data_IF_015363429669
#
_entry.id   IF_015363429669
#
_cell.length_a   1.000
_cell.length_b   1.000
_cell.length_c   1.000
_cell.angle_alpha   90.00
_cell.angle_beta   90.00
_cell.angle_gamma   90.00
#
_symmetry.space_group_name_H-M   'P 1'
#
loop_
_entity.id
_entity.type
_entity.pdbx_description
1 polymer ?
#
# COMPACT_ATOMS: atom_id res chain seq x y z
N UNK A 1 1.84 31.97 -18.06
CA UNK A 1 2.73 30.05 -18.15
C UNK A 1 2.59 29.85 -16.50
N UNK A 2 2.45 28.87 -16.13
CA UNK A 2 2.36 28.26 -14.62
C UNK A 2 3.70 28.07 -14.28
N UNK A 3 4.80 28.94 -14.07
CA UNK A 3 5.84 28.23 -13.80
C UNK A 3 6.14 28.40 -12.28
N UNK A 4 6.48 27.58 -11.84
CA UNK A 4 7.18 27.87 -10.21
C UNK A 4 8.73 27.45 -10.02
N UNK A 5 9.45 28.05 -9.07
CA UNK A 5 10.47 27.49 -8.99
C UNK A 5 10.41 26.20 -7.85
N UNK A 6 10.96 25.24 -8.44
CA UNK A 6 11.10 24.18 -7.19
C UNK A 6 12.41 23.66 -6.77
N UNK A 7 12.61 23.78 -5.69
CA UNK A 7 13.70 23.24 -5.24
C UNK A 7 12.90 21.61 -4.15
N UNK A 8 13.89 20.69 -4.36
CA UNK A 8 14.52 19.30 -3.65
C UNK A 8 15.63 18.90 -3.48
N UNK A 9 15.07 19.07 -1.66
CA UNK A 9 16.28 18.64 -0.79
C UNK A 9 16.36 17.52 -0.47
N UNK A 10 17.89 17.10 -0.47
CA UNK A 10 17.80 15.59 0.76
C UNK A 10 18.66 15.60 1.65
N UNK A 11 19.19 13.97 2.12
CA UNK A 11 20.61 14.77 3.01
C UNK A 11 22.01 14.99 3.00
N UNK A 12 21.86 14.98 1.25
CA UNK A 12 23.30 14.51 0.68
C UNK A 12 23.01 16.36 -0.42
N UNK A 13 21.86 16.32 -0.90
CA UNK A 13 22.25 17.27 -1.97
C UNK A 13 20.83 18.22 -2.11
N UNK A 14 20.89 19.80 -2.55
CA UNK A 14 20.12 20.40 -3.08
C UNK A 14 19.87 20.27 -4.37
N UNK A 15 18.79 20.31 -5.47
CA UNK A 15 18.43 20.56 -6.38
C UNK A 15 17.41 21.54 -6.68
N UNK A 16 17.57 22.74 -7.76
CA UNK A 16 16.69 23.79 -7.90
C UNK A 16 17.08 23.84 -9.89
N UNK A 17 15.04 24.05 -10.33
CA UNK A 17 14.63 24.32 -11.24
C UNK A 17 13.65 25.49 -11.24
N UNK A 18 13.22 25.48 -12.67
CA UNK A 18 11.46 26.06 -13.05
C UNK A 18 10.95 25.23 -13.37
N UNK A 19 9.64 25.06 -13.24
CA UNK A 19 8.84 23.67 -13.97
C UNK A 19 7.42 24.21 -13.92
N UNK A 20 7.04 23.30 -14.77
CA UNK A 20 4.96 23.96 -14.71
C UNK A 20 4.61 23.79 -13.88
N UNK A 21 3.65 24.44 -12.92
CA UNK A 21 2.75 23.85 -11.85
C UNK A 21 2.44 22.57 -11.21
N UNK A 22 2.16 21.98 -12.79
CA UNK A 22 1.28 20.42 -12.53
C UNK A 22 2.22 19.34 -12.32
N UNK A 23 3.74 19.65 -12.73
CA UNK A 23 4.47 18.99 -12.12
C UNK A 23 5.40 18.83 -10.73
N UNK A 24 5.04 20.26 -9.86
CA UNK A 24 5.07 20.38 -8.96
C UNK A 24 3.97 19.46 -8.43
N UNK A 25 2.83 19.52 -8.47
CA UNK A 25 1.58 18.64 -7.75
C UNK A 25 1.86 17.08 -8.31
N UNK A 26 2.22 16.51 -8.86
CA UNK A 26 3.02 15.17 -9.48
C UNK A 26 4.10 14.47 -8.68
N UNK A 27 5.48 15.55 -8.12
CA UNK A 27 5.87 15.28 -7.40
C UNK A 27 5.86 15.20 -6.00
N UNK A 28 4.77 16.25 -5.26
CA UNK A 28 3.77 16.09 -4.23
C UNK A 28 3.57 14.92 -4.12
N UNK A 29 2.44 14.47 -5.22
CA UNK A 29 2.19 12.92 -5.10
C UNK A 29 2.76 12.12 -5.42
N UNK A 30 4.02 12.00 -5.24
CA UNK A 30 5.12 11.20 -5.03
C UNK A 30 5.51 10.98 -4.19
N UNK A 31 5.11 11.47 -3.25
CA UNK A 31 5.73 11.81 -1.65
C UNK A 31 4.93 10.53 -1.13
N UNK A 32 4.06 10.15 -1.63
CA UNK A 32 3.37 9.07 -1.51
C UNK A 32 4.09 8.03 -0.96
N UNK A 33 5.02 7.92 -1.73
CA UNK A 33 6.36 6.51 -1.97
C UNK A 33 6.82 6.49 -0.53
N UNK A 34 6.86 7.84 0.50
CA UNK A 34 7.79 8.17 1.38
C UNK A 34 9.35 8.39 0.95
N UNK A 35 9.65 9.14 -0.10
CA UNK A 35 11.11 8.70 -0.93
C UNK A 35 12.09 9.66 0.61
N UNK A 36 13.05 9.17 1.02
CA UNK A 36 14.59 10.29 1.64
C UNK A 36 15.71 10.44 0.96
N UNK A 37 15.41 10.44 -0.68
CA UNK A 37 16.39 10.64 -1.42
C UNK A 37 15.83 10.68 -2.36
N UNK A 38 16.36 11.97 -3.47
CA UNK A 38 16.06 12.93 -4.27
C UNK A 38 15.80 11.31 -5.76
N UNK A 39 16.62 10.52 -5.37
CA UNK A 39 16.64 9.20 -6.53
C UNK A 39 15.77 8.26 -6.42
N UNK A 40 15.00 8.17 -4.89
CA UNK A 40 14.26 7.17 -4.77
C UNK A 40 12.72 8.02 -5.38
N UNK A 41 12.63 9.69 -4.82
CA UNK A 41 11.54 10.17 -5.41
C UNK A 41 11.52 10.62 -7.06
N UNK A 42 12.35 10.70 -7.61
CA UNK A 42 12.65 10.37 -9.23
C UNK A 42 12.17 8.92 -9.60
N UNK A 43 12.57 7.78 -8.82
CA UNK A 43 11.58 6.82 -9.54
C UNK A 43 10.26 6.22 -9.14
N UNK A 44 9.69 7.29 -7.71
CA UNK A 44 8.35 7.04 -7.17
C UNK A 44 7.68 8.04 -8.27
N UNK A 45 8.19 9.21 -8.86
CA UNK A 45 7.74 10.20 -10.00
C UNK A 45 7.02 9.27 -10.84
N UNK A 46 7.88 8.26 -11.54
CA UNK A 46 7.17 7.63 -12.72
C UNK A 46 5.87 6.84 -12.38
N UNK A 47 5.34 6.75 -11.48
CA UNK A 47 3.99 6.58 -11.35
C UNK A 47 3.41 7.83 -11.43
N UNK A 48 3.33 8.49 -11.77
CA UNK A 48 2.52 9.36 -12.37
C UNK A 48 2.65 10.57 -13.79
N UNK A 49 4.37 10.53 -13.72
CA UNK A 49 5.03 10.86 -15.16
C UNK A 49 5.49 9.81 -16.25
N UNK A 50 4.87 8.96 -17.08
CA UNK A 50 5.60 8.09 -17.69
C UNK A 50 6.83 8.81 -18.41
N UNK A 51 8.03 8.14 -17.95
CA UNK A 51 9.30 8.49 -18.26
C UNK A 51 9.32 8.07 -19.98
N UNK A 52 9.97 9.00 -20.70
CA UNK A 52 10.09 8.67 -21.97
C UNK A 52 11.86 7.94 -22.27
N UNK A 53 10.81 6.59 -22.27
CA UNK A 53 11.90 5.10 -22.64
C UNK A 53 12.51 5.13 -21.15
N UNK A 54 14.11 4.63 -21.19
CA UNK A 54 14.70 4.95 -19.91
C UNK A 54 14.94 5.45 -19.12
N UNK A 55 14.59 6.95 -19.67
CA UNK A 55 15.33 8.06 -18.93
C UNK A 55 14.84 8.49 -17.53
N UNK A 56 14.89 8.62 -16.47
CA UNK A 56 14.12 9.10 -15.22
C UNK A 56 13.23 10.22 -15.38
N UNK A 57 12.20 10.60 -14.52
CA UNK A 57 11.57 11.10 -14.87
C UNK A 57 12.25 12.44 -14.80
N UNK A 58 13.39 12.62 -13.93
CA UNK A 58 13.96 13.66 -13.64
C UNK A 58 15.42 13.70 -14.34
N UNK A 59 16.16 12.66 -14.61
CA UNK A 59 16.39 12.81 -16.17
C UNK A 59 16.64 13.97 -16.80
N UNK A 60 15.73 14.40 -17.79
CA UNK A 60 15.65 15.31 -18.47
C UNK A 60 16.18 16.73 -17.88
N UNK A 61 16.24 16.73 -16.71
CA UNK A 61 16.82 17.96 -15.44
C UNK A 61 18.19 17.77 -15.48
N UNK A 62 18.59 16.66 -15.62
CA UNK A 62 20.47 16.85 -15.18
C UNK A 62 21.38 17.03 -16.50
N UNK A 63 20.87 17.39 -17.57
CA UNK A 63 21.52 17.78 -18.53
C UNK A 63 22.42 19.56 -18.06
N UNK A 64 23.68 18.69 -17.70
CA UNK A 64 24.46 21.04 -17.43
C UNK A 64 24.35 21.21 -18.80
N UNK A 65 23.63 22.03 -19.41
CA UNK A 65 23.65 23.19 -20.15
C UNK A 65 25.34 23.17 -20.41
N UNK A 66 25.62 22.52 -21.19
CA UNK A 66 27.24 22.76 -22.34
C UNK A 66 26.96 23.88 -22.81
N UNK A 67 27.21 25.08 -22.73
CA UNK A 67 27.45 26.19 -23.55
C UNK A 67 27.68 26.12 -24.71
N UNK A 68 27.11 25.90 -26.06
CA UNK A 68 27.09 25.70 -27.19
C UNK A 68 27.15 24.13 -27.72
N UNK A 69 25.66 23.68 -28.58
CA UNK A 69 25.93 22.33 -29.14
C UNK A 69 24.95 23.38 -30.32
N UNK A 70 25.55 23.73 -31.47
CA UNK A 70 24.42 23.45 -32.76
C UNK A 70 24.03 22.04 -32.85
N UNK A 71 22.80 21.79 -33.35
CA UNK A 71 22.35 20.98 -33.68
C UNK A 71 22.65 20.54 -35.31
N UNK A 72 23.25 19.98 -35.53
CA UNK A 72 23.64 19.47 -36.72
C UNK A 72 22.86 17.98 -36.78
N UNK A 73 21.54 17.86 -37.81
CA UNK A 73 20.88 16.44 -38.31
C UNK A 73 21.61 15.76 -39.13
N UNK A 74 21.99 14.51 -38.85
CA UNK A 74 22.93 13.43 -39.52
C UNK A 74 21.63 12.34 -39.79
N UNK A 75 21.57 12.06 -40.90
CA UNK A 75 20.51 10.55 -40.52
C UNK A 75 21.18 9.76 -41.50
N UNK A 76 21.44 8.09 -40.78
CA UNK A 76 21.77 7.26 -41.29
C UNK A 76 21.62 6.05 -41.11
N UNK A 77 20.58 5.15 -41.42
CA UNK A 77 21.30 3.36 -41.64
C UNK A 77 21.26 2.39 -40.24
N UNK A 78 20.58 1.52 -40.59
CA UNK A 78 20.87 0.20 -40.53
C UNK A 78 20.42 -0.94 -38.98
N UNK A 79 19.15 -1.52 -39.34
CA UNK A 79 19.04 -3.29 -38.89
C UNK A 79 20.20 -3.93 -38.47
N UNK A 80 19.70 -4.45 -36.74
CA UNK A 80 19.85 -6.15 -37.01
C UNK A 80 19.19 -6.78 -36.28
N UNK A 81 19.01 -8.35 -36.20
CA UNK A 81 17.48 -8.92 -35.97
C UNK A 81 17.58 -9.89 -34.56
N UNK A 82 16.66 -9.99 -33.77
CA UNK A 82 16.31 -10.84 -32.99
C UNK A 82 14.54 -11.53 -33.21
N UNK A 83 13.95 -12.07 -33.57
CA UNK A 83 12.70 -12.70 -33.60
C UNK A 83 12.54 -14.14 -33.12
N UNK A 84 11.35 -14.56 -32.78
CA UNK A 84 10.31 -13.82 -31.72
C UNK A 84 9.60 -15.30 -30.98
N UNK A 85 8.86 -14.74 -30.04
CA UNK A 85 7.33 -15.55 -29.49
C UNK A 85 6.31 -14.84 -30.16
N UNK A 86 5.51 -15.97 -31.14
CA UNK A 86 3.77 -15.62 -31.67
C UNK A 86 3.16 -16.14 -30.59
N UNK A 87 2.21 -15.26 -30.22
CA UNK A 87 1.07 -14.75 -31.23
C UNK A 87 0.16 -13.66 -30.45
N UNK A 88 -0.07 -13.11 -30.83
CA UNK A 88 -0.98 -11.69 -30.52
C UNK A 88 -1.37 -10.59 -31.58
N UNK A 89 -2.61 -10.17 -32.02
CA UNK A 89 -2.46 -9.51 -32.97
C UNK A 89 -1.82 -8.33 -33.37
N UNK A 90 -1.38 -8.12 -34.74
CA UNK A 90 -0.64 -6.84 -34.93
C UNK A 90 -1.39 -5.42 -34.58
N UNK A 91 -1.28 -4.91 -33.63
CA UNK A 91 -1.89 -3.80 -33.09
C UNK A 91 -0.83 -2.79 -34.08
N UNK A 92 -1.02 -1.70 -35.11
CA UNK A 92 -0.02 -1.23 -35.89
C UNK A 92 0.54 -0.58 -34.85
N UNK A 93 2.16 0.09 -34.54
CA UNK A 93 2.22 1.10 -33.74
C UNK A 93 1.51 2.16 -33.60
N UNK A 94 0.79 2.42 -32.60
CA UNK A 94 -0.09 4.06 -33.04
C UNK A 94 1.45 4.88 -32.78
N UNK A 95 1.07 5.84 -33.37
CA UNK A 95 2.39 7.24 -33.05
C UNK A 95 2.25 7.29 -31.96
N UNK A 96 3.24 7.49 -31.13
CA UNK A 96 3.62 8.26 -30.10
C UNK A 96 2.67 9.56 -29.64
N UNK A 97 2.00 10.03 -29.33
CA UNK A 97 1.78 10.83 -28.99
C UNK A 97 2.68 12.22 -28.50
N UNK A 98 3.19 13.19 -29.03
CA UNK A 98 3.89 14.06 -28.53
C UNK A 98 3.84 14.83 -26.85
N UNK A 99 4.46 14.67 -26.10
CA UNK A 99 3.51 15.36 -25.31
C UNK A 99 3.68 16.57 -25.43
N UNK A 100 2.91 17.59 -24.76
CA UNK A 100 2.33 18.87 -25.13
C UNK A 100 3.95 19.69 -25.67
N UNK A 101 4.55 20.82 -26.35
CA UNK A 101 5.64 20.94 -26.23
C UNK A 101 5.83 21.69 -25.18
N UNK A 102 5.00 22.63 -24.72
CA UNK A 102 5.16 22.88 -23.28
C UNK A 102 5.91 22.14 -22.37
N UNK A 103 5.75 20.54 -22.21
CA UNK A 103 6.69 19.85 -21.44
C UNK A 103 8.05 19.51 -21.47
N UNK A 104 8.77 20.11 -23.39
CA UNK A 104 9.54 19.80 -24.00
C UNK A 104 10.54 20.67 -23.87
N UNK A 105 10.42 22.23 -23.17
CA UNK A 105 11.10 23.18 -22.59
C UNK A 105 11.94 22.68 -21.31
N UNK A 106 13.30 22.09 -21.90
CA UNK A 106 13.37 21.35 -20.59
C UNK A 106 14.33 22.39 -19.82
N UNK A 107 14.07 23.06 -18.61
CA UNK A 107 14.35 23.36 -17.38
C UNK A 107 15.10 22.54 -17.00
N UNK A 108 16.68 22.94 -17.02
CA UNK A 108 18.10 22.45 -15.81
C UNK A 108 17.98 22.75 -14.76
N UNK A 109 17.84 21.21 -13.80
CA UNK A 109 18.35 21.54 -12.67
C UNK A 109 19.60 22.19 -12.40
N UNK A 110 19.56 23.22 -11.45
CA UNK A 110 21.23 23.41 -11.11
C UNK A 110 21.27 22.82 -9.18
N UNK A 111 22.26 22.50 -9.20
CA UNK A 111 22.94 22.35 -7.85
C UNK A 111 22.58 23.44 -6.82
N UNK A 112 22.03 23.37 -5.80
CA UNK A 112 22.32 24.67 -4.47
C UNK A 112 20.43 24.92 -4.80
N UNK A 113 19.94 25.80 -3.17
CA UNK A 113 18.95 25.93 -3.12
C UNK A 113 19.07 27.25 -4.26
N UNK A 114 17.63 27.84 -4.64
CA UNK A 114 17.08 29.22 -5.18
C UNK A 114 16.08 28.95 -4.32
N UNK A 115 15.91 30.60 -3.44
CA UNK A 115 14.51 30.63 -2.84
C UNK A 115 14.13 31.93 -3.35
N UNK A 116 14.29 32.47 -4.58
CA UNK A 116 13.45 33.28 -5.07
C UNK A 116 12.83 32.72 -6.00
N UNK A 117 11.07 33.50 -5.87
CA UNK A 117 10.33 32.64 -6.35
C UNK A 117 10.22 33.05 -7.87
N UNK A 118 9.66 32.52 -8.70
CA UNK A 118 9.50 32.40 -10.05
C UNK A 118 8.29 33.06 -10.18
N UNK A 119 7.56 33.27 -11.95
CA UNK A 119 6.75 34.04 -12.28
C UNK A 119 5.31 33.22 -11.28
N UNK A 120 5.06 31.96 -10.98
CA UNK A 120 3.85 31.59 -10.27
C UNK A 120 4.23 31.44 -8.92
N UNK A 121 5.24 31.52 -8.56
CA UNK A 121 6.00 31.26 -7.07
C UNK A 121 7.17 30.08 -6.73
N UNK A 122 6.87 29.45 -6.01
CA UNK A 122 8.20 28.93 -5.41
C UNK A 122 7.51 27.51 -4.42
N UNK A 123 7.58 26.50 -4.75
CA UNK A 123 7.82 25.15 -4.23
C UNK A 123 8.91 24.55 -3.80
N UNK A 124 8.82 23.95 -2.27
CA UNK A 124 10.51 23.73 -1.32
C UNK A 124 9.90 21.74 -1.10
N UNK A 125 10.33 21.11 -1.83
CA UNK A 125 10.86 19.48 -1.00
C UNK A 125 11.80 19.30 -0.21
N UNK A 126 11.66 19.45 0.73
CA UNK A 126 12.58 18.78 1.83
C UNK A 126 12.29 17.14 2.22
N UNK A 127 12.86 16.35 1.46
CA UNK A 127 12.44 15.29 2.25
C UNK A 127 13.30 14.78 3.20
N UNK A 128 14.36 15.41 3.77
CA UNK A 128 15.03 15.17 4.77
C UNK A 128 14.01 15.50 6.53
N UNK A 129 13.66 16.94 5.75
CA UNK A 129 13.37 17.29 7.08
C UNK A 129 11.35 16.97 6.88
N UNK A 130 11.36 16.35 6.01
CA UNK A 130 9.68 16.33 5.65
C UNK A 130 8.50 17.18 5.74
N UNK A 131 9.11 18.12 4.58
CA UNK A 131 8.29 19.56 4.85
C UNK A 131 8.14 19.62 3.61
N UNK A 132 6.76 20.56 2.97
CA UNK A 132 6.74 20.68 1.71
C UNK A 132 6.46 22.31 1.98
N UNK A 133 7.00 23.30 1.47
CA UNK A 133 6.45 24.77 1.53
C UNK A 133 6.30 25.12 0.29
N UNK A 134 5.33 25.40 0.37
CA UNK A 134 4.38 26.34 -0.78
C UNK A 134 4.48 27.83 -0.59
N UNK A 135 4.76 28.69 -1.51
CA UNK A 135 4.54 29.86 -1.92
C UNK A 135 3.97 30.01 -3.08
N UNK A 136 2.70 30.05 -3.67
CA UNK A 136 2.28 29.65 -5.02
C UNK A 136 1.68 30.40 -5.36
N UNK A 137 0.98 31.28 -6.13
CA UNK A 137 -0.43 31.71 -6.86
C UNK A 137 -1.14 31.00 -7.55
N UNK A 138 -0.70 29.68 -7.75
CA UNK A 138 -1.18 28.73 -9.05
C UNK A 138 -1.31 27.18 -8.58
N UNK A 139 -0.71 26.67 -7.87
CA UNK A 139 -0.77 25.29 -6.91
C UNK A 139 -0.66 25.62 -5.06
N UNK A 140 -1.36 25.05 -4.72
CA UNK A 140 -1.22 24.49 -3.07
C UNK A 140 -1.73 23.36 -3.12
N UNK A 141 -0.71 22.45 -3.47
CA UNK A 141 -0.66 20.80 -2.97
C UNK A 141 -0.92 20.87 -1.73
N UNK A 142 -1.63 20.01 -0.93
CA UNK A 142 -2.29 19.58 0.14
C UNK A 142 -1.62 18.24 0.51
N UNK A 143 -1.75 17.28 1.68
CA UNK A 143 -1.37 16.37 2.02
C UNK A 143 -2.41 15.25 1.53
N UNK A 144 -3.41 15.27 1.15
CA UNK A 144 -4.44 14.34 0.17
C UNK A 144 -4.83 15.30 -1.01
N UNK A 145 -5.02 14.48 -2.01
CA UNK A 145 -5.64 15.42 -3.38
C UNK A 145 -5.55 14.11 -4.10
N UNK A 146 -5.61 14.77 -5.87
CA UNK A 146 -5.85 13.53 -7.04
C UNK A 146 -4.27 14.58 -7.84
N UNK A 147 -4.32 13.41 -9.07
CA UNK A 147 -3.55 14.24 -9.72
C UNK A 147 -3.89 13.41 -10.89
N UNK A 148 -4.12 13.92 -12.02
CA UNK A 148 -4.55 13.84 -13.24
C UNK A 148 -3.33 13.37 -13.91
N UNK A 149 -3.72 12.30 -14.56
CA UNK A 149 -2.78 11.16 -15.19
C UNK A 149 -3.49 11.13 -16.85
N UNK A 150 -3.03 11.10 -17.52
CA UNK A 150 -3.23 10.66 -19.08
C UNK A 150 -2.82 9.14 -19.58
N UNK A 151 -4.27 8.01 -19.64
CA UNK A 151 -4.27 7.13 -20.22
C UNK A 151 -3.83 6.43 -21.38
N UNK A 152 -2.97 5.55 -21.77
CA UNK A 152 -3.43 4.95 -23.15
C UNK A 152 -4.64 4.79 -23.59
N UNK A 153 -5.77 4.67 -23.02
CA UNK A 153 -7.01 4.19 -22.94
C UNK A 153 -7.93 5.18 -23.33
N UNK A 154 -8.01 6.36 -23.00
CA UNK A 154 -8.40 7.68 -23.04
C UNK A 154 -8.15 8.92 -23.39
N UNK A 155 -8.56 9.53 -23.89
CA UNK A 155 -8.44 11.35 -24.55
C UNK A 155 -8.86 12.01 -22.80
N UNK A 156 -9.43 11.49 -21.93
CA UNK A 156 -10.03 11.98 -20.25
C UNK A 156 -8.62 12.07 -19.63
N UNK A 157 -8.65 13.22 -19.14
CA UNK A 157 -7.93 12.69 -17.85
C UNK A 157 -8.46 12.12 -16.63
N UNK A 158 -7.45 11.07 -16.46
CA UNK A 158 -8.01 10.31 -15.25
C UNK A 158 -7.15 10.66 -13.76
N UNK A 159 -8.65 10.71 -12.60
CA UNK A 159 -8.11 11.34 -11.29
C UNK A 159 -7.53 10.20 -10.34
N UNK A 160 -6.05 10.31 -10.41
CA UNK A 160 -5.67 9.50 -9.15
C UNK A 160 -5.40 10.02 -7.86
N UNK A 161 -6.26 9.45 -7.02
CA UNK A 161 -6.31 10.04 -5.56
C UNK A 161 -4.75 10.05 -5.32
N UNK A 162 -3.86 10.62 -4.26
CA UNK A 162 -2.60 10.17 -3.35
C UNK A 162 -3.22 11.26 -1.89
N UNK A 163 -2.68 10.07 -1.02
CA UNK A 163 -2.34 10.94 0.33
C UNK A 163 -0.52 10.51 1.04
N UNK A 164 -0.53 11.65 1.79
CA UNK A 164 1.14 11.56 2.01
C UNK A 164 0.78 11.19 3.68
N UNK A 165 1.74 10.75 4.09
CA UNK A 165 1.81 10.17 5.89
C UNK A 165 1.68 11.64 6.95
N UNK A 166 1.38 11.49 7.88
CA UNK A 166 1.15 12.94 8.71
C UNK A 166 2.49 12.94 9.25
N UNK A 167 3.32 12.47 8.92
CA UNK A 167 4.82 12.95 9.07
C UNK A 167 5.05 14.15 7.91
N UNK A 168 4.82 14.29 7.05
CA UNK A 168 5.06 15.25 6.34
C UNK A 168 4.60 16.76 6.59
N UNK A 169 5.01 17.89 6.75
CA UNK A 169 4.42 19.33 7.16
C UNK A 169 4.46 20.01 6.39
N UNK A 170 2.85 20.88 5.70
CA UNK A 170 2.97 21.90 4.63
C UNK A 170 3.18 23.14 5.19
N UNK A 171 4.11 23.84 5.15
CA UNK A 171 3.89 25.67 5.36
C UNK A 171 3.79 25.97 4.20
N UNK A 172 2.93 27.41 4.11
CA UNK A 172 2.68 28.03 2.92
C UNK A 172 3.70 29.51 3.02
N UNK A 173 4.72 29.85 3.38
CA UNK A 173 5.64 30.71 3.51
C UNK A 173 7.32 30.24 2.98
N UNK A 174 8.27 31.05 2.98
CA UNK A 174 9.47 30.67 2.55
C UNK A 174 9.86 30.48 4.26
N UNK A 175 9.57 31.94 4.97
CA UNK A 175 10.29 32.38 6.47
C UNK A 175 9.76 31.60 7.37
N UNK A 176 8.54 30.39 7.06
CA UNK A 176 7.79 29.24 8.33
C UNK A 176 8.95 28.18 7.64
N UNK A 177 8.87 27.97 6.49
CA UNK A 177 9.82 26.96 6.02
C UNK A 177 10.96 26.94 6.93
N UNK A 178 12.38 27.95 6.48
CA UNK A 178 13.32 27.91 7.24
C UNK A 178 13.65 27.75 8.58
N UNK A 179 12.27 28.79 9.28
CA UNK A 179 11.76 28.27 10.95
C UNK A 179 12.04 26.98 11.28
N UNK A 180 11.71 26.44 10.65
CA UNK A 180 11.27 24.82 10.72
C UNK A 180 12.04 23.74 10.15
N UNK A 181 12.53 23.99 9.30
CA UNK A 181 13.23 22.81 8.38
C UNK A 181 14.69 21.86 9.31
N UNK A 182 15.55 23.06 10.12
CA UNK A 182 16.47 22.68 10.31
C UNK A 182 16.07 21.77 11.65
N UNK A 183 14.94 22.25 12.77
CA UNK A 183 14.48 21.09 14.23
C UNK A 183 13.87 20.38 13.38
N UNK A 184 13.37 19.94 12.31
CA UNK A 184 12.57 18.61 11.76
C UNK A 184 13.81 17.81 11.25
N UNK A 185 14.84 18.20 10.66
CA UNK A 185 16.11 17.91 10.20
C UNK A 185 16.97 16.91 11.47
N UNK A 186 17.06 17.88 12.47
CA UNK A 186 17.86 17.73 13.65
C UNK A 186 17.17 16.41 14.48
N UNK A 187 15.86 16.18 14.67
CA UNK A 187 14.99 15.47 15.12
C UNK A 187 14.82 14.24 14.77
N UNK A 188 15.17 14.29 13.25
CA UNK A 188 14.78 12.91 12.51
C UNK A 188 15.85 12.28 12.22
N UNK A 189 17.35 12.50 12.19
CA UNK A 189 18.26 12.27 12.36
C UNK A 189 18.51 11.59 13.63
N UNK A 190 18.38 12.06 14.82
CA UNK A 190 18.15 11.66 16.05
C UNK A 190 17.24 10.46 16.04
N UNK A 191 16.59 10.44 15.42
CA UNK A 191 15.21 9.17 15.55
C UNK A 191 16.20 8.42 14.61
N UNK A 192 16.62 6.88 15.51
CA UNK A 192 16.97 5.62 14.96
C UNK A 192 15.82 5.20 14.17
N UNK A 193 15.83 4.98 12.39
CA UNK A 193 14.47 4.49 11.65
C UNK A 193 14.66 2.68 12.34
N UNK A 194 13.98 2.15 12.55
CA UNK A 194 13.79 0.53 13.60
C UNK A 194 13.16 0.09 12.21
N UNK A 195 13.93 -1.49 12.20
CA UNK A 195 13.13 -2.47 11.37
C UNK A 195 12.42 -3.23 12.13
N UNK A 196 10.85 -3.00 12.08
CA UNK A 196 9.88 -4.21 13.64
C UNK A 196 10.38 -5.30 13.17
N UNK A 197 10.00 -5.83 11.95
CA UNK A 197 9.64 -7.14 11.35
C UNK A 197 11.40 -7.93 12.22
N UNK A 198 12.43 -7.31 12.54
CA UNK A 198 13.55 -8.29 12.85
C UNK A 198 12.59 -8.67 14.44
N UNK A 199 11.99 -7.74 15.40
CA UNK A 199 11.17 -8.23 16.23
C UNK A 199 10.11 -9.25 16.15
N UNK A 200 9.64 -8.92 15.54
CA UNK A 200 8.04 -8.97 15.26
C UNK A 200 7.93 -10.18 14.76
N UNK A 201 8.84 -10.72 13.86
CA UNK A 201 9.43 -12.16 12.96
C UNK A 201 10.30 -12.67 13.37
N UNK A 202 11.19 -11.88 14.22
CA UNK A 202 12.50 -12.68 14.39
C UNK A 202 12.98 -13.75 15.75
N UNK A 203 13.42 -13.99 16.27
CA UNK A 203 13.80 -14.45 17.15
C UNK A 203 13.35 -14.54 18.90
N UNK A 204 12.60 -13.04 18.97
CA UNK A 204 11.80 -12.03 19.80
C UNK A 204 10.88 -12.80 20.35
N UNK A 205 10.05 -13.08 19.05
CA UNK A 205 8.43 -13.60 19.20
C UNK A 205 8.84 -15.09 19.94
N UNK A 206 9.54 -16.01 18.73
CA UNK A 206 9.49 -17.32 19.28
C UNK A 206 10.06 -17.38 20.11
N UNK A 207 11.27 -16.68 21.45
CA UNK A 207 11.37 -16.85 22.70
C UNK A 207 10.38 -16.28 23.46
N UNK A 208 9.24 -15.33 22.85
CA UNK A 208 8.65 -14.97 24.14
C UNK A 208 7.40 -16.26 24.16
N UNK A 209 6.68 -16.62 22.80
CA UNK A 209 5.88 -17.78 22.95
C UNK A 209 6.43 -18.89 23.75
N UNK A 210 8.01 -19.33 23.45
CA UNK A 210 7.77 -20.27 24.09
C UNK A 210 8.07 -20.36 25.48
N UNK A 211 8.82 -19.41 26.00
CA UNK A 211 8.65 -19.17 27.68
C UNK A 211 7.29 -18.81 28.54
N UNK A 212 6.71 -18.35 27.86
CA UNK A 212 5.09 -17.97 28.00
C UNK A 212 3.90 -19.19 27.87
N UNK A 213 4.41 -19.97 26.97
CA UNK A 213 3.71 -21.51 27.07
C UNK A 213 4.25 -22.53 27.88
N UNK A 214 6.18 -22.27 28.26
CA UNK A 214 5.88 -23.27 29.09
C UNK A 214 5.69 -22.84 30.57
N UNK A 215 5.49 -21.38 30.59
CA UNK A 215 5.15 -21.15 32.13
C UNK A 215 3.68 -21.78 32.03
N UNK A 216 2.67 -22.00 30.88
CA UNK A 216 1.20 -22.11 31.32
C UNK A 216 1.11 -23.63 30.70
N UNK A 217 1.89 -24.36 30.94
CA UNK A 217 1.91 -25.56 30.24
C UNK A 217 0.77 -26.95 31.27
N UNK A 218 0.77 -26.18 32.23
CA UNK A 218 -0.43 -27.02 33.23
C UNK A 218 -1.63 -26.26 33.47
N UNK A 219 -2.15 -25.43 32.20
CA UNK A 219 -3.13 -24.28 32.49
C UNK A 219 -4.39 -25.53 31.57
N UNK A 220 -5.83 -25.44 32.21
CA UNK A 220 -6.76 -26.07 31.40
C UNK A 220 -7.34 -25.02 30.48
N UNK A 221 -6.37 -23.49 30.39
CA UNK A 221 -7.88 -22.42 29.87
C UNK A 221 -7.81 -22.21 28.07
N UNK A 222 -8.76 -22.95 27.90
CA UNK A 222 -9.06 -23.08 26.45
C UNK A 222 -8.62 -21.28 25.88
N UNK A 223 -8.98 -20.43 26.24
CA UNK A 223 -8.48 -19.08 26.22
C UNK A 223 -6.65 -18.63 25.61
N UNK A 224 -6.37 -19.85 26.85
CA UNK A 224 -4.52 -19.64 26.58
C UNK A 224 -4.36 -18.92 25.40
N UNK A 225 -4.09 -19.79 23.98
CA UNK A 225 -3.65 -19.10 23.30
C UNK A 225 -3.90 -17.61 23.04
N UNK A 226 -4.92 -16.73 23.10
CA UNK A 226 -5.61 -15.88 23.29
C UNK A 226 -4.73 -14.65 24.05
N UNK A 227 -4.95 -15.40 25.27
CA UNK A 227 -4.16 -14.35 26.43
C UNK A 227 -2.63 -14.64 26.28
N UNK A 228 -1.95 -15.25 26.00
CA UNK A 228 -0.41 -14.99 24.90
C UNK A 228 -0.42 -14.09 24.11
N UNK A 229 -1.24 -14.25 22.86
CA UNK A 229 -1.19 -13.30 22.19
C UNK A 229 -1.69 -12.20 22.29
N UNK A 230 -2.21 -11.55 23.42
CA UNK A 230 -2.72 -10.42 23.88
C UNK A 230 -1.30 -9.86 24.57
N UNK A 231 -0.93 -10.90 25.67
CA UNK A 231 0.11 -10.18 26.15
C UNK A 231 1.12 -9.65 25.35
N UNK A 232 1.57 -10.84 24.37
CA UNK A 232 2.34 -9.82 23.55
C UNK A 232 2.64 -8.68 22.51
N UNK A 233 1.20 -8.35 22.04
CA UNK A 233 0.88 -7.28 21.13
C UNK A 233 0.61 -6.43 22.32
N UNK A 234 0.60 -6.66 24.03
CA UNK A 234 0.25 -5.47 24.43
C UNK A 234 1.56 -4.59 25.29
N UNK A 235 1.82 -5.68 25.35
CA UNK A 235 3.91 -5.65 25.84
C UNK A 235 4.16 -4.38 25.50
N UNK A 236 4.47 -3.14 26.15
CA UNK A 236 6.10 -2.42 25.79
C UNK A 236 7.10 -3.12 25.68
N UNK A 237 8.02 -3.02 24.64
CA UNK A 237 9.23 -3.46 24.39
C UNK A 237 10.06 -2.25 23.95
N UNK A 238 11.69 -2.57 24.55
CA UNK A 238 12.93 -1.48 24.89
C UNK A 238 13.49 -1.80 22.66
N UNK A 239 13.06 -3.10 22.36
CA UNK A 239 13.16 -3.22 21.07
C UNK A 239 12.46 -2.97 20.31
N UNK A 240 11.90 -2.13 20.49
CA UNK A 240 10.95 -1.43 19.88
C UNK A 240 10.09 -0.16 20.17
N UNK A 241 11.43 0.35 20.84
CA UNK A 241 11.79 1.89 21.49
C UNK A 241 10.31 2.04 22.44
N UNK A 242 10.35 1.29 23.45
CA UNK A 242 9.12 1.33 24.76
C UNK A 242 7.80 1.08 23.68
N UNK A 243 7.51 1.21 22.36
CA UNK A 243 6.33 0.66 21.93
C UNK A 243 5.81 -0.71 21.85
N UNK A 244 4.92 -0.79 22.28
CA UNK A 244 4.31 -2.46 21.78
C UNK A 244 4.04 -2.58 20.63
N UNK A 245 3.98 -4.21 20.14
CA UNK A 245 3.78 -4.25 19.09
C UNK A 245 2.68 -4.28 18.48
N UNK A 246 1.76 -3.82 19.22
CA UNK A 246 0.02 -3.36 18.14
C UNK A 246 0.56 -2.04 18.20
N UNK A 247 1.03 -1.23 18.80
CA UNK A 247 0.95 0.06 18.33
C UNK A 247 2.19 0.71 17.28
N UNK A 248 3.02 -0.52 17.11
CA UNK A 248 3.85 -0.66 15.78
C UNK A 248 3.30 -0.96 14.43
N UNK A 249 2.50 -1.83 14.73
CA UNK A 249 1.90 -2.66 13.39
C UNK A 249 0.60 -1.57 13.16
N UNK A 250 -0.27 -1.16 13.89
CA UNK A 250 -1.22 0.09 13.83
C UNK A 250 -0.74 1.11 13.32
N UNK A 251 0.65 1.42 13.50
CA UNK A 251 1.46 2.72 13.00
C UNK A 251 0.97 2.59 11.58
N UNK A 252 0.67 4.07 10.78
CA UNK A 252 0.49 4.41 9.52
C UNK A 252 -0.23 3.35 8.66
N UNK A 253 -0.75 2.54 9.30
CA UNK A 253 -1.60 1.22 8.44
C UNK A 253 -2.57 2.03 7.34
N UNK A 254 -3.00 3.00 8.16
CA UNK A 254 -4.45 3.57 6.66
C UNK A 254 -3.73 4.28 5.83
N UNK A 255 -2.38 4.61 6.48
CA UNK A 255 -1.86 5.28 4.48
C UNK A 255 -1.11 4.14 3.65
N UNK A 256 -0.80 3.10 4.43
CA UNK A 256 -0.55 1.69 3.38
C UNK A 256 -1.05 1.43 2.60
N UNK A 257 -2.97 1.27 3.67
CA UNK A 257 -4.25 1.07 2.81
C UNK A 257 -4.69 2.08 1.99
N UNK A 258 -4.72 3.28 1.83
CA UNK A 258 -4.81 4.43 1.40
C UNK A 258 -3.87 4.51 0.14
N UNK A 259 -2.78 4.11 0.07
CA UNK A 259 -2.19 4.11 -0.97
C UNK A 259 -2.13 3.04 -1.91
N UNK A 260 -1.89 1.68 -1.37
CA UNK A 260 -2.82 0.51 -1.98
C UNK A 260 -4.06 0.48 -2.82
N UNK A 261 -5.31 1.20 -2.36
CA UNK A 261 -6.02 1.67 -3.00
C UNK A 261 -6.01 2.50 -3.90
N UNK A 262 -5.29 3.34 -3.64
CA UNK A 262 -4.93 4.19 -5.03
C UNK A 262 -3.87 3.64 -5.91
N UNK A 263 -3.49 2.74 -5.64
CA UNK A 263 -2.66 2.08 -6.87
C UNK A 263 -3.52 1.09 -7.41
N UNK A 264 -4.70 0.32 -6.59
CA UNK A 264 -5.72 -0.46 -7.48
C UNK A 264 -6.34 0.33 -8.30
N UNK A 265 -7.11 1.88 -7.92
CA UNK A 265 -7.66 2.53 -9.09
C UNK A 265 -6.68 2.87 -10.07
N UNK A 266 -5.63 3.64 -9.62
CA UNK A 266 -4.81 3.68 -10.86
C UNK A 266 -4.49 2.24 -11.79
N UNK A 267 -4.22 1.21 -11.55
CA UNK A 267 -4.12 0.20 -12.68
C UNK A 267 -5.74 -0.14 -12.93
N UNK A 268 -6.70 0.04 -12.61
CA UNK A 268 -7.64 0.09 -13.10
C UNK A 268 -8.11 1.20 -14.20
N UNK A 269 -7.80 2.15 -13.91
CA UNK A 269 -7.82 3.37 -15.05
C UNK A 269 -6.80 3.15 -16.20
N UNK A 270 -5.44 2.60 -15.91
CA UNK A 270 -4.40 2.29 -16.89
C UNK A 270 -4.02 1.28 -17.57
N UNK A 271 -4.81 -0.10 -17.06
CA UNK A 271 -4.35 -1.33 -17.51
C UNK A 271 -3.42 -1.94 -17.06
N UNK A 272 -2.16 -1.14 -16.04
CA UNK A 272 -1.24 -1.13 -15.93
C UNK A 272 -0.66 -1.52 -14.74
N UNK A 273 0.44 -2.16 -14.05
CA UNK A 273 0.15 -2.29 -12.54
C UNK A 273 0.95 -0.86 -12.30
N UNK A 274 0.95 -0.08 -11.68
CA UNK A 274 2.00 0.79 -11.26
C UNK A 274 3.43 0.58 -10.56
N UNK A 275 4.20 1.04 -10.84
CA UNK A 275 5.77 0.44 -10.35
C UNK A 275 6.16 0.34 -9.06
N UNK A 276 6.34 -0.55 -8.96
CA UNK A 276 6.80 -1.08 -7.02
C UNK A 276 7.74 0.21 -6.51
N UNK A 277 7.62 -0.33 -5.08
CA UNK A 277 8.76 0.47 -4.52
C UNK A 277 10.44 -0.54 -4.89
N UNK A 278 11.27 -0.07 -5.02
CA UNK A 278 12.68 -0.14 -4.95
C UNK A 278 12.88 -0.82 -3.75
N UNK A 279 13.19 -2.07 -4.19
CA UNK A 279 13.77 -2.80 -2.37
C UNK A 279 15.09 -2.64 -1.73
N UNK A 280 15.89 -1.15 -2.77
CA UNK A 280 16.86 -1.02 -1.55
C UNK A 280 16.48 0.48 -1.05
N UNK A 281 15.26 0.98 -0.97
CA UNK A 281 14.26 2.49 -0.80
C UNK A 281 14.05 2.20 1.13
N UNK A 282 14.87 3.04 1.63
CA UNK A 282 13.94 3.54 2.70
C UNK A 282 12.16 2.70 3.10
N UNK A 283 11.81 3.41 2.37
CA UNK A 283 10.40 3.24 2.52
C UNK A 283 9.87 1.47 2.11
N UNK A 284 10.71 0.91 1.72
CA UNK A 284 10.30 -0.62 1.50
C UNK A 284 11.01 -1.50 3.01
N UNK A 285 12.46 -1.01 3.11
CA UNK A 285 13.58 -1.59 4.30
C UNK A 285 12.77 -1.38 5.75
N UNK A 286 11.86 -0.26 5.38
CA UNK A 286 11.13 0.03 6.93
C UNK A 286 9.91 0.57 6.77
N UNK A 287 9.20 -0.05 5.61
CA UNK A 287 7.80 0.10 5.79
C UNK A 287 7.04 -0.45 6.80
N UNK A 288 5.84 0.72 7.16
CA UNK A 288 4.76 0.62 7.52
C UNK A 288 4.18 -0.88 7.36
N UNK A 289 2.86 -1.30 8.44
CA UNK A 289 2.21 -2.76 8.06
C UNK A 289 1.43 -2.35 7.56
N UNK A 290 0.72 -2.52 6.75
CA UNK A 290 -0.65 -2.60 6.06
C UNK A 290 -1.66 -3.66 6.25
N UNK A 291 -2.93 -3.64 6.30
CA UNK A 291 -3.99 -4.44 7.15
C UNK A 291 -4.01 -6.00 6.38
N UNK A 292 -2.92 -6.13 5.09
CA UNK A 292 -2.83 -7.53 4.99
C UNK A 292 -1.25 -8.28 5.67
N UNK A 293 -0.63 -7.94 5.80
CA UNK A 293 0.91 -7.66 6.61
C UNK A 293 0.29 -8.28 8.38
N UNK A 294 -0.72 -7.27 9.05
CA UNK A 294 -0.88 -7.27 10.59
C UNK A 294 -2.32 -8.52 10.08
N UNK A 295 -2.70 -8.85 9.21
CA UNK A 295 -3.58 -10.04 9.66
C UNK A 295 -3.06 -11.27 8.97
N UNK A 296 -2.45 -11.60 8.28
CA UNK A 296 -1.18 -12.47 8.36
C UNK A 296 -0.30 -12.57 9.71
N UNK A 297 -0.03 -11.65 9.88
CA UNK A 297 1.10 -11.74 11.35
C UNK A 297 0.02 -12.05 12.45
N UNK A 298 -0.86 -11.82 12.46
CA UNK A 298 -1.89 -12.50 13.37
C UNK A 298 -2.09 -13.99 13.41
N UNK A 299 -2.63 -14.45 12.08
CA UNK A 299 -2.07 -16.11 11.68
C UNK A 299 -1.00 -16.85 11.93
N UNK A 300 -0.46 -16.27 11.75
CA UNK A 300 1.38 -16.77 12.16
C UNK A 300 1.28 -16.87 13.95
N UNK A 301 1.52 -15.83 14.41
CA UNK A 301 1.78 -15.70 15.46
C UNK A 301 0.53 -16.80 16.57
N UNK A 302 -0.95 -16.83 16.33
CA UNK A 302 -1.84 -17.99 16.73
C UNK A 302 -1.41 -19.31 16.46
N UNK A 303 -0.80 -19.37 15.20
CA UNK A 303 -0.28 -21.01 14.16
C UNK A 303 0.93 -21.61 15.79
N UNK A 304 2.28 -20.43 15.62
CA UNK A 304 3.02 -20.86 16.31
C UNK A 304 2.79 -20.86 18.59
N UNK A 305 1.66 -20.62 18.93
CA UNK A 305 1.32 -20.37 19.69
C UNK A 305 0.85 -22.38 20.01
N UNK A 306 -0.16 -22.37 19.07
CA UNK A 306 -0.90 -23.35 19.00
C UNK A 306 0.12 -24.79 19.17
N UNK A 307 1.21 -24.34 17.80
CA UNK A 307 1.99 -25.65 17.78
C UNK A 307 3.03 -26.19 19.27
N UNK A 308 2.95 -25.08 19.77
CA UNK A 308 4.18 -25.18 21.30
C UNK A 308 3.05 -25.53 22.26
N UNK A 309 1.84 -25.75 22.16
CA UNK A 309 1.32 -26.12 23.03
C UNK A 309 0.86 -27.22 23.12
N UNK A 310 0.79 -28.03 21.68
CA UNK A 310 0.59 -28.92 21.43
C UNK A 310 1.78 -29.73 20.82
N UNK A 311 2.77 -29.33 20.84
CA UNK A 311 4.58 -30.03 21.37
C UNK A 311 4.48 -30.13 23.02
N UNK A 312 4.82 -29.06 23.90
CA UNK A 312 4.37 -29.38 25.22
C UNK A 312 3.29 -30.16 26.16
N UNK A 313 2.17 -30.71 25.49
CA UNK A 313 1.25 -31.46 25.79
C UNK A 313 1.82 -33.04 25.62
N UNK A 314 2.38 -32.99 23.84
CA UNK A 314 2.85 -34.09 23.81
C UNK A 314 4.17 -35.03 24.62
N UNK A 315 5.07 -34.05 24.83
CA UNK A 315 6.76 -34.11 24.87
C UNK A 315 6.81 -33.70 26.84
N UNK A 316 7.46 -34.68 27.25
CA UNK A 316 7.27 -34.07 29.02
C UNK A 316 9.21 -33.82 29.37
N UNK A 317 9.85 -33.86 28.05
CA UNK A 317 11.25 -33.41 28.34
C UNK A 317 11.80 -31.85 27.30
N UNK A 318 10.85 -31.30 27.10
CA UNK A 318 10.92 -30.20 25.88
C UNK A 318 12.08 -29.03 26.46
N UNK A 319 12.83 -28.62 26.05
CA UNK A 319 14.35 -27.56 27.15
C UNK A 319 13.42 -26.48 26.20
N UNK A 320 13.58 -25.11 26.59
CA UNK A 320 12.91 -23.97 26.03
C UNK A 320 13.91 -23.61 24.45
N UNK A 321 15.37 -23.99 25.06
CA UNK A 321 16.35 -23.69 23.53
C UNK A 321 15.75 -24.30 22.72
N UNK A 322 15.57 -25.75 22.54
CA UNK A 322 15.13 -26.87 21.46
C UNK A 322 13.34 -26.36 21.05
N UNK A 323 12.59 -25.80 21.96
CA UNK A 323 11.57 -25.31 21.16
C UNK A 323 11.84 -24.02 20.28
N UNK A 324 12.52 -23.06 20.66
CA UNK A 324 12.63 -21.81 20.13
C UNK A 324 13.19 -22.15 18.89
N UNK A 325 14.22 -22.56 18.28
CA UNK A 325 14.73 -23.54 17.07
C UNK A 325 13.74 -23.88 16.40
N UNK A 326 12.92 -25.05 17.46
CA UNK A 326 11.79 -25.28 16.39
C UNK A 326 10.54 -24.90 15.69
N UNK A 327 9.94 -23.43 16.61
CA UNK A 327 9.36 -22.58 16.49
C UNK A 327 9.75 -21.53 15.23
N UNK A 328 10.85 -21.14 15.33
CA UNK A 328 11.72 -20.72 14.14
C UNK A 328 11.42 -21.49 12.69
N UNK A 329 12.33 -22.89 12.65
CA UNK A 329 11.64 -23.84 11.83
C UNK A 329 10.05 -23.23 11.21
N UNK A 330 9.17 -23.92 12.41
CA UNK A 330 8.22 -23.67 11.54
C UNK A 330 7.64 -22.71 10.96
N UNK A 331 7.92 -21.35 11.73
CA UNK A 331 7.87 -20.17 11.10
C UNK A 331 8.39 -19.81 9.37
N UNK A 332 9.18 -20.24 9.56
CA UNK A 332 9.75 -20.33 8.23
C UNK A 332 9.10 -21.21 6.82
N UNK A 333 8.94 -22.30 7.51
CA UNK A 333 8.17 -23.34 6.63
C UNK A 333 6.77 -23.17 6.42
N UNK A 334 6.54 -22.17 7.36
CA UNK A 334 4.82 -21.84 7.54
C UNK A 334 4.61 -20.00 6.41
N UNK A 335 5.82 -19.21 6.59
CA UNK A 335 5.49 -18.15 5.46
C UNK A 335 5.80 -18.49 3.98
N UNK A 336 6.57 -19.44 3.60
CA UNK A 336 7.13 -20.00 2.42
C UNK A 336 5.87 -21.16 1.50
N UNK A 337 5.10 -21.63 2.74
CA UNK A 337 3.72 -22.51 1.94
C UNK A 337 2.33 -21.72 1.95
N UNK A 338 1.53 -22.07 0.47
CA UNK A 338 0.26 -21.64 0.69
C UNK A 338 -0.13 -22.35 1.57
N UNK A 339 -1.35 -21.21 2.48
CA UNK A 339 -1.96 -21.80 3.68
C UNK A 339 -3.59 -21.78 3.02
N UNK A 340 -4.32 -22.91 3.40
CA UNK A 340 -6.16 -22.73 3.03
C UNK A 340 -6.76 -21.58 3.43
N UNK A 341 -6.21 -20.32 3.74
CA UNK A 341 -6.41 -19.27 4.26
C UNK A 341 -6.33 -18.55 3.20
N UNK A 342 -5.53 -18.52 2.12
CA UNK A 342 -4.47 -17.88 0.94
C UNK A 342 -4.44 -18.75 -0.03
N UNK A 343 -5.34 -19.41 -1.14
CA UNK A 343 -5.25 -20.14 -1.67
C UNK A 343 -4.37 -19.22 -2.74
N UNK A 344 -3.53 -20.05 -3.39
CA UNK A 344 -2.50 -19.61 -4.68
C UNK A 344 -1.55 -18.70 -4.01
N UNK A 345 -1.63 -18.04 -3.10
CA UNK A 345 -0.56 -17.27 -2.22
C UNK A 345 -0.13 -17.50 -0.77
N UNK A 346 1.68 -17.43 -1.19
CA UNK A 346 2.21 -17.82 0.72
C UNK A 346 2.04 -16.69 1.04
N UNK A 347 1.80 -16.83 2.44
CA UNK A 347 2.50 -15.65 3.48
C UNK A 347 3.36 -14.53 3.68
N UNK A 348 4.27 -15.02 2.77
CA UNK A 348 5.89 -14.15 2.46
C UNK A 348 5.62 -13.28 1.29
N UNK A 349 4.72 -14.28 0.24
CA UNK A 349 4.33 -12.78 -0.61
C UNK A 349 3.57 -11.60 -0.72
N UNK A 350 2.67 -12.60 -0.14
CA UNK A 350 1.86 -11.22 0.56
C UNK A 350 2.40 -10.12 1.26
N UNK A 351 2.91 -10.13 2.59
CA UNK A 351 4.02 -9.66 2.82
C UNK A 351 4.59 -8.53 2.27
N UNK A 352 5.33 -9.55 1.28
CA UNK A 352 5.97 -9.09 0.21
C UNK A 352 5.58 -7.72 -0.40
N UNK A 353 4.55 -8.22 -0.96
CA UNK A 353 3.58 -7.13 -1.94
C UNK A 353 3.33 -6.27 -1.61
N UNK A 354 2.34 -5.79 -0.61
CA UNK A 354 2.53 -4.77 0.43
C UNK A 354 3.34 -4.12 0.71
N UNK A 355 4.53 -4.64 1.11
CA UNK A 355 5.90 -3.52 1.29
C UNK A 355 6.62 -3.11 0.50
N UNK A 356 5.99 -3.85 -0.72
CA UNK A 356 6.30 -3.14 -2.37
C UNK A 356 5.26 -2.07 -2.62
N UNK A 357 4.00 -1.99 -2.08
CA UNK A 357 3.06 -1.30 -2.72
C UNK A 357 2.41 -1.70 -3.83
N UNK A 358 2.56 -3.26 -4.04
CA UNK A 358 1.88 -3.92 -5.30
C UNK A 358 0.58 -4.19 -4.74
N UNK A 359 -0.50 -3.36 -5.28
CA UNK A 359 -1.71 -4.49 -5.39
C UNK A 359 -2.03 -5.38 -5.58
N UNK A 360 -2.82 -6.27 -4.56
CA UNK A 360 -2.53 -7.74 -4.60
C UNK A 360 -4.07 -8.03 -5.36
N UNK A 361 -3.36 -8.74 -6.87
CA UNK A 361 -4.62 -9.60 -7.52
C UNK A 361 -4.95 -10.72 -7.46
N UNK A 362 -5.78 -10.94 -7.75
CA UNK A 362 -6.40 -12.90 -8.06
C UNK A 362 -7.07 -12.85 -9.20
N UNK A 363 -7.53 -13.72 -9.85
CA UNK A 363 -7.57 -14.41 -11.39
C UNK A 363 -9.08 -14.68 -11.16
N UNK A 364 -9.45 -13.89 -12.43
CA UNK A 364 -11.01 -13.96 -12.20
C UNK A 364 -11.40 -15.50 -11.75
N UNK A 365 -10.76 -16.48 -12.05
CA UNK A 365 -11.33 -17.88 -11.96
C UNK A 365 -11.66 -17.34 -10.22
N UNK A 366 -10.10 -17.18 -9.90
CA UNK A 366 -10.11 -16.96 -8.34
C UNK A 366 -11.32 -16.29 -7.39
N UNK A 367 -11.93 -15.44 -8.47
CA UNK A 367 -12.68 -14.26 -7.62
C UNK A 367 -14.08 -15.06 -7.97
N UNK A 368 -14.39 -15.95 -8.61
CA UNK A 368 -15.78 -17.09 -8.92
C UNK A 368 -16.07 -17.45 -7.32
N UNK A 369 -17.69 -16.57 -7.08
CA UNK A 369 -18.18 -17.24 -5.23
C UNK A 369 -18.70 -18.25 -5.82
N UNK A 370 -19.40 -18.45 -6.69
CA UNK A 370 -20.30 -20.43 -7.35
C UNK A 370 -19.80 -20.17 -8.74
N UNK A 371 -18.60 -21.57 -8.48
CA UNK A 371 -18.07 -22.29 -10.08
C UNK A 371 -19.15 -23.08 -10.06
N UNK A 372 -20.49 -23.04 -10.00
CA UNK A 372 -21.89 -23.57 -10.58
C UNK A 372 -22.42 -22.67 -11.03
N UNK A 373 -22.18 -21.46 -10.58
CA UNK A 373 -23.20 -20.33 -11.38
C UNK A 373 -23.08 -19.39 -12.61
N UNK A 374 -23.86 -19.90 -13.78
CA UNK A 374 -23.46 -19.55 -15.04
C UNK A 374 -23.47 -17.86 -15.31
N UNK A 375 -23.51 -17.16 -14.53
CA UNK A 375 -22.94 -15.95 -14.57
C UNK A 375 -22.05 -15.66 -13.77
N UNK A 376 -21.53 -16.23 -13.40
CA UNK A 376 -19.80 -16.39 -12.03
C UNK A 376 -18.92 -16.26 -12.96
N UNK A 377 -19.20 -17.62 -13.52
CA UNK A 377 -18.20 -18.31 -15.22
C UNK A 377 -18.36 -17.46 -16.35
N UNK A 378 -19.12 -17.01 -16.66
CA UNK A 378 -19.20 -15.49 -17.77
C UNK A 378 -18.65 -14.50 -17.53
N UNK A 379 -18.58 -13.65 -16.16
CA UNK A 379 -18.11 -12.62 -15.59
C UNK A 379 -16.24 -13.39 -15.87
N UNK A 380 -15.91 -14.61 -14.84
CA UNK A 380 -14.53 -15.22 -14.99
C UNK A 380 -13.83 -15.23 -16.80
N UNK A 381 -14.47 -15.36 -17.63
CA UNK A 381 -14.23 -15.61 -19.06
C UNK A 381 -13.81 -14.05 -19.65
N UNK A 382 -15.41 -13.39 -19.23
CA UNK A 382 -14.69 -11.94 -19.68
C UNK A 382 -14.48 -10.48 -19.52
N UNK A 383 -14.23 -10.88 -18.47
CA UNK A 383 -13.28 -10.03 -17.10
C UNK A 383 -11.94 -9.91 -17.75
N UNK A 384 -11.57 -8.94 -17.92
CA UNK A 384 -10.16 -8.51 -18.44
C UNK A 384 -9.49 -7.37 -17.52
N UNK A 385 -10.30 -7.04 -16.63
CA UNK A 385 -9.96 -6.26 -15.40
C UNK A 385 -9.27 -6.55 -14.12
N UNK A 386 -8.65 -6.30 -14.13
CA UNK A 386 -7.84 -7.04 -12.19
C UNK A 386 -8.66 -6.59 -11.45
N UNK A 387 -8.91 -7.87 -11.16
CA UNK A 387 -9.54 -8.18 -9.58
C UNK A 387 -8.40 -7.91 -8.65
N UNK A 388 -8.98 -7.24 -8.00
CA UNK A 388 -8.16 -7.02 -6.32
C UNK A 388 -8.46 -7.97 -4.79
N UNK A 389 -7.72 -8.63 -4.35
CA UNK A 389 -8.41 -9.07 -3.37
C UNK A 389 -7.30 -8.56 -1.44
N UNK A 390 -8.34 -8.21 -1.04
CA UNK A 390 -8.29 -7.92 0.48
C UNK A 390 -8.08 -9.09 1.57
N UNK A 391 -7.44 -8.98 2.45
CA UNK A 391 -7.55 -9.48 3.99
C UNK A 391 -8.05 -7.93 4.78
N UNK A 392 -9.27 -7.92 5.66
CA UNK A 392 -9.72 -7.16 6.01
C UNK A 392 -9.66 -7.27 8.20
N UNK A 393 -8.89 -8.61 8.70
CA UNK A 393 -9.68 -9.01 9.74
C UNK A 393 -10.46 -9.42 10.32
N UNK A 394 -11.67 -9.65 9.61
CA UNK A 394 -12.92 -10.14 9.70
C UNK A 394 -13.23 -11.66 10.80
N UNK A 395 -11.86 -12.44 10.83
CA UNK A 395 -11.41 -13.73 10.71
C UNK A 395 -10.78 -13.43 11.94
N UNK A 396 -10.03 -12.48 12.99
CA UNK A 396 -9.89 -12.23 13.77
C UNK A 396 -10.73 -12.04 14.84
N UNK A 397 -9.91 -12.51 16.75
CA UNK A 397 -10.75 -12.20 17.51
C UNK A 397 -11.28 -11.25 17.85
N UNK A 398 -13.02 -11.47 18.14
CA UNK A 398 -13.35 -9.57 17.94
C UNK A 398 -13.49 -9.52 19.61
N UNK A 399 -11.81 -8.90 20.20
CA UNK A 399 -11.53 -8.23 21.10
C UNK A 399 -10.68 -6.72 20.58
N UNK A 400 -10.64 -5.95 21.90
CA UNK A 400 -9.90 -4.51 21.12
C UNK A 400 -8.33 -4.72 20.42
N UNK A 401 -7.81 -5.61 21.62
CA UNK A 401 -6.47 -5.61 21.21
C UNK A 401 -5.58 -6.63 19.56
N UNK A 402 -7.26 -7.13 19.06
CA UNK A 402 -6.29 -7.71 17.88
C UNK A 402 -7.28 -6.72 16.74
N UNK A 403 -8.11 -5.45 17.19
CA UNK A 403 -8.64 -4.26 16.68
C UNK A 403 -8.08 -3.58 15.84
N UNK A 404 -8.34 -2.83 14.37
CA UNK A 404 -7.57 -1.90 13.96
C UNK A 404 -7.72 -0.44 14.57
N UNK A 405 -8.30 -0.46 16.06
CA UNK A 405 -8.79 0.54 16.31
C UNK A 405 -7.42 1.42 17.51
N UNK A 406 -7.31 2.97 17.31
CA UNK A 406 -6.21 3.19 17.88
C UNK A 406 -6.30 3.22 19.72
N UNK A 407 -7.45 3.18 19.75
CA UNK A 407 -7.91 3.33 21.22
C UNK A 407 -9.22 2.72 21.81
N UNK A 408 -9.21 1.91 22.92
CA UNK A 408 -10.11 1.27 23.53
C UNK A 408 -11.36 1.55 23.47
N UNK A 409 -11.48 2.95 24.08
CA UNK A 409 -12.80 4.01 23.81
C UNK A 409 -13.03 4.21 22.44
N UNK A 410 -12.74 4.23 21.35
CA UNK A 410 -12.91 4.41 19.57
C UNK A 410 -13.47 3.02 19.35
N UNK A 411 -13.17 1.82 20.25
CA UNK A 411 -13.53 0.30 19.83
C UNK A 411 -14.62 0.44 20.18
N UNK A 412 -15.18 0.13 21.60
CA UNK A 412 -16.01 0.63 22.57
C UNK A 412 -17.33 1.18 21.94
N UNK A 413 -17.03 2.81 21.44
CA UNK A 413 -17.55 3.41 20.83
C UNK A 413 -18.83 2.77 18.87
N UNK A 414 -17.92 1.88 18.53
CA UNK A 414 -18.07 1.11 17.69
C UNK A 414 -18.80 -0.16 17.97
N UNK A 415 -18.18 -0.51 18.88
CA UNK A 415 -19.20 -1.83 19.41
C UNK A 415 -20.37 -1.21 19.61
N UNK A 416 -20.38 -0.36 20.49
CA UNK A 416 -22.09 -0.17 20.66
C UNK A 416 -23.01 0.67 19.33
N UNK A 417 -22.20 1.34 18.72
CA UNK A 417 -23.04 1.72 17.60
C UNK A 417 -23.41 0.52 16.67
N UNK A 418 -22.42 -0.52 16.59
CA UNK A 418 -23.21 -1.83 15.65
C UNK A 418 -24.12 -2.13 16.44
N UNK A 419 -24.20 -2.74 17.85
CA UNK A 419 -25.10 -3.29 19.00
C UNK A 419 -26.19 -2.38 18.23
N UNK A 420 -26.48 -1.15 18.39
CA UNK A 420 -27.95 -0.11 18.10
C UNK A 420 -28.25 -0.46 16.59
N UNK A 421 -26.93 -0.93 15.95
CA UNK A 421 -27.38 -0.84 14.53
C UNK A 421 -27.97 -2.28 14.96
N UNK A 422 -27.80 -3.06 15.28
CA UNK A 422 -28.29 -4.55 14.90
C UNK A 422 -29.64 -4.46 16.18
N UNK A 423 -29.85 -4.09 16.60
CA UNK A 423 -30.71 -3.82 17.65
C UNK A 423 -32.47 -2.80 16.56
N UNK A 424 -31.81 -2.26 15.95
CA UNK A 424 -32.58 -0.94 15.23
C UNK A 424 -33.15 -2.17 14.05
N UNK A 425 -32.27 -2.57 13.34
CA UNK A 425 -32.08 -3.73 11.89
C UNK A 425 -33.16 -4.83 12.52
N UNK A 426 -32.98 -5.75 13.72
CA UNK A 426 -33.81 -6.85 14.15
C UNK A 426 -35.15 -5.92 14.06
N UNK A 427 -35.23 -4.70 15.10
CA UNK A 427 -36.81 -4.31 15.21
C UNK A 427 -37.45 -3.97 14.09
N UNK A 428 -36.90 -3.83 13.18
CA UNK A 428 -37.39 -2.80 11.91
C UNK A 428 -37.94 -4.84 10.95
N UNK A 429 -36.77 -6.07 10.99
CA UNK A 429 -37.04 -7.24 10.15
C UNK A 429 -38.54 -7.37 10.96
N UNK A 430 -38.72 -7.38 12.27
CA UNK A 430 -39.46 -8.02 12.96
C UNK A 430 -40.59 -7.77 12.90
N UNK A 431 -40.65 -5.92 12.22
CA UNK A 431 -41.66 -5.41 11.90
C UNK A 431 -42.35 -5.63 10.75
N UNK A 432 -41.69 -5.42 9.49
CA UNK A 432 -41.90 -5.48 8.15
C UNK A 432 -42.23 -7.31 8.38
N UNK A 433 -41.63 -8.39 9.06
CA UNK A 433 -42.31 -9.53 9.01
C UNK A 433 -43.89 -9.87 9.76
N UNK A 434 -44.23 -8.76 10.03
CA UNK A 434 -45.68 -8.98 10.63
C UNK A 434 -46.59 -8.15 9.56
N UNK A 435 -45.96 -7.24 8.88
CA UNK A 435 -46.65 -6.52 7.50
C UNK A 435 -47.25 -7.07 6.19
N UNK A 436 -46.26 -8.79 6.05
CA UNK A 436 -46.70 -9.75 5.54
C UNK A 436 -47.97 -10.66 4.95
N UNK A 437 -49.03 -9.67 5.46
CA UNK A 437 -50.48 -9.88 5.35
C UNK A 437 -51.23 -9.74 4.11
N UNK A 438 -50.65 -9.22 3.20
CA UNK A 438 -50.69 -8.95 2.32
C UNK A 438 -49.67 -9.94 1.16
N UNK A 439 -48.92 -10.59 1.25
CA UNK A 439 -48.14 -11.21 0.78
C UNK A 439 -48.85 -12.86 0.27
N UNK A 440 -50.05 -12.59 -0.55
CA UNK A 440 -50.40 -13.88 -1.36
C UNK A 440 -49.21 -14.57 -1.68
N UNK A 441 -49.43 -15.79 -0.89
CA UNK A 441 -48.27 -16.64 -1.18
C UNK A 441 -48.38 -16.82 -3.16
N UNK A 442 -47.07 -16.34 -3.34
CA UNK A 442 -46.57 -16.49 -4.98
C UNK A 442 -46.48 -18.01 -4.52
N UNK A 443 -47.33 -18.30 -5.47
CA UNK A 443 -47.37 -19.59 -5.58
C UNK A 443 -46.16 -19.87 -6.95
N UNK A 444 -45.24 -20.45 -6.55
CA UNK A 444 -44.62 -21.14 -7.20
C UNK A 444 -45.62 -21.68 -8.58
N UNK A 445 -45.92 -21.49 -10.01
CA UNK A 445 -46.12 -22.25 -10.76
C UNK A 445 -44.85 -23.23 -10.98
N UNK A 446 -45.18 -24.45 -10.48
CA UNK A 446 -44.55 -25.78 -10.45
C UNK A 446 -45.26 -25.96 -12.23
N UNK A 447 -44.05 -25.59 -12.58
CA UNK A 447 -44.81 -25.67 -14.60
C UNK A 447 -44.00 -27.08 -14.85
N UNK A 448 -44.53 -28.22 -14.02
CA UNK A 448 -45.11 -29.46 -14.14
C UNK A 448 -45.54 -29.77 -15.38
N UNK A 449 -44.52 -30.34 -16.39
CA UNK A 449 -44.75 -31.68 -17.27
C UNK A 449 -46.19 -31.62 -17.58
N UNK A 450 -46.98 -31.10 -18.45
CA UNK A 450 -47.79 -31.89 -19.37
C UNK A 450 -47.23 -32.34 -20.58
N UNK A 451 -46.88 -33.46 -20.50
CA UNK A 451 -46.54 -34.71 -21.44
C UNK A 451 -47.92 -35.28 -20.82
N UNK A 452 -48.98 -35.19 -21.64
CA UNK A 452 -49.86 -36.62 -22.33
C UNK A 452 -51.25 -36.02 -22.95
N UNK A 453 -51.18 -35.94 -24.27
CA UNK A 453 -52.28 -36.30 -25.05
C UNK A 453 -51.46 -37.18 -26.65
N UNK A 454 -51.36 -37.85 -26.33
CA UNK A 454 -51.93 -39.19 -27.21
C UNK A 454 -53.21 -39.96 -26.94
N UNK A 455 -53.91 -39.35 -28.23
CA UNK A 455 -54.76 -40.31 -28.89
C UNK A 455 -55.12 -39.99 -30.02
#
# INVERSE_FOLDING_TARGET
>A
MSCIRLNIIDQSQTISGEVHASVGDAIVAALAAEPETIEELALALARFIKPDGNQSPLQPFHKEVTPNCHISRSLDGNQSPLQPFHKGENLEPYDAYEQPAEYKKALAFHKGENLEPCDAGILIVDLAARVVAVDSTYSLPTAEGHICIQTQFSEELVPIPYRLSDDWLFVHSIPEYQGVCKERRDRRQATRLLDAREVLYGRALSEFIAFECFAARNSTDEDLSAQIHIKWLMSARADLQDRSPREVLLDKYKFIDSDLHSRELQWTFTGECPPPLPLQSNAYARAPFGTHEIVVYYYLVRYLIGECLDSLQAQKELSPDGEIARLEQLKSVWLDRPNRDFPSKTPSHIIEWERRRIPMTVTASEAIIDENCPLCQMMAEELETPMFWHLDGSSMDDCFEFSFYKTREEWEAEQQRWEEFNQEFEREWKNRKYDSSTDEPLMWIDDGDDESLIQ
#
